data_IF_271252468899
#
_entry.id   IF_271252468899
#
_cell.length_a   1.000
_cell.length_b   1.000
_cell.length_c   1.000
_cell.angle_alpha   90.00
_cell.angle_beta   90.00
_cell.angle_gamma   90.00
#
_symmetry.space_group_name_H-M   'P 1'
#
loop_
_entity.id
_entity.type
_entity.pdbx_description
1 polymer ?
#
# COMPACT_ATOMS: atom_id res chain seq x y z
N UNK A 1 1.19 -18.09 6.90
CA UNK A 1 -0.35 -17.45 6.42
C UNK A 1 0.15 -15.93 6.06
N UNK A 2 0.07 -15.89 5.08
CA UNK A 2 0.27 -14.17 4.20
C UNK A 2 -1.42 -13.38 4.59
N UNK A 3 -1.25 -12.69 5.40
CA UNK A 3 -2.22 -11.71 6.00
C UNK A 3 -2.32 -11.17 4.31
N UNK A 4 -3.49 -11.38 4.20
CA UNK A 4 -3.99 -9.94 2.70
C UNK A 4 -4.21 -8.91 3.58
N UNK A 5 -3.65 -8.00 2.49
CA UNK A 5 -3.59 -6.05 2.88
C UNK A 5 -4.94 -5.64 2.63
N UNK A 6 -5.86 -5.01 3.53
CA UNK A 6 -6.81 -3.87 3.34
C UNK A 6 -6.50 -2.92 1.88
N UNK A 7 -7.53 -3.13 0.95
CA UNK A 7 -7.46 -2.48 -0.03
C UNK A 7 -9.10 -1.98 0.05
N UNK A 8 -8.95 -0.38 0.29
CA UNK A 8 -9.94 0.81 0.23
C UNK A 8 -10.36 1.13 -0.89
N UNK A 9 -11.28 1.59 -0.84
CA UNK A 9 -12.13 2.72 -2.22
C UNK A 9 -12.40 4.05 -2.10
N UNK A 10 -11.58 5.13 -2.51
CA UNK A 10 -11.77 6.56 -2.06
C UNK A 10 -12.22 7.26 -3.74
N UNK A 11 -12.66 8.34 -3.50
CA UNK A 11 -12.68 9.14 -4.36
C UNK A 11 -11.76 10.40 -4.54
N UNK A 12 -10.80 10.32 -5.52
CA UNK A 12 -10.10 11.26 -5.78
C UNK A 12 -10.09 11.92 -6.97
N UNK A 13 -10.63 13.20 -7.24
CA UNK A 13 -10.26 13.84 -8.37
C UNK A 13 -11.62 13.55 -9.17
N UNK A 14 -12.79 12.81 -8.55
CA UNK A 14 -14.24 12.37 -9.26
C UNK A 14 -14.00 10.80 -9.76
N UNK A 15 -12.74 10.52 -9.83
CA UNK A 15 -12.29 9.54 -10.36
C UNK A 15 -12.52 7.70 -9.44
N UNK A 16 -12.86 6.77 -8.75
CA UNK A 16 -12.75 5.45 -7.66
C UNK A 16 -11.21 4.75 -7.86
N UNK A 17 -10.79 5.55 -6.96
CA UNK A 17 -9.30 4.93 -7.01
C UNK A 17 -9.56 3.62 -5.93
N UNK A 18 -8.40 2.73 -5.89
CA UNK A 18 -8.35 1.66 -5.14
C UNK A 18 -6.88 1.77 -4.35
N UNK A 19 -7.17 1.81 -3.18
CA UNK A 19 -5.85 2.81 -2.05
C UNK A 19 -5.62 1.53 -1.23
N UNK A 20 -4.47 1.70 -0.82
CA UNK A 20 -3.33 0.58 0.34
C UNK A 20 -2.54 1.47 1.41
N UNK A 21 -2.63 1.06 2.31
CA UNK A 21 -1.85 1.72 3.46
C UNK A 21 -0.39 1.43 2.51
N UNK A 22 0.85 2.39 1.90
CA UNK A 22 1.85 2.03 1.69
C UNK A 22 3.10 1.74 2.70
N UNK A 23 2.75 1.25 4.43
CA UNK A 23 3.35 0.55 5.02
C UNK A 23 3.20 -0.71 5.10
N UNK A 24 1.95 -0.97 4.93
CA UNK A 24 1.49 -2.52 5.37
C UNK A 24 1.77 -3.32 3.70
N UNK A 25 1.59 -2.45 2.72
CA UNK A 25 2.25 -2.85 1.21
C UNK A 25 3.63 -3.33 1.68
N UNK A 26 4.59 -2.71 1.71
CA UNK A 26 6.19 -2.75 1.56
C UNK A 26 6.31 -3.92 2.60
N UNK A 27 5.88 -4.02 3.36
CA UNK A 27 5.86 -5.66 4.45
C UNK A 27 5.27 -6.50 3.69
N UNK A 28 4.20 -6.18 2.92
CA UNK A 28 3.45 -7.54 2.55
C UNK A 28 3.79 -8.02 1.19
N UNK A 29 4.69 -7.23 0.02
CA UNK A 29 5.69 -7.20 -0.70
C UNK A 29 7.44 -7.67 -0.10
N UNK A 30 7.24 -7.73 1.11
CA UNK A 30 8.56 -8.10 1.70
C UNK A 30 9.76 -7.59 0.83
N UNK A 31 9.35 -5.76 0.55
CA UNK A 31 10.90 -5.60 -0.17
C UNK A 31 11.94 -5.04 0.95
N UNK A 32 13.02 -5.37 0.35
CA UNK A 32 14.60 -5.45 1.44
C UNK A 32 14.74 -4.27 1.30
N UNK A 33 14.36 -3.24 1.07
CA UNK A 33 14.44 -2.31 1.27
C UNK A 33 14.03 -1.12 2.30
N UNK A 34 14.42 -0.52 3.06
CA UNK A 34 13.85 0.61 4.30
C UNK A 34 12.85 1.33 3.67
N UNK A 35 11.38 1.17 4.59
CA UNK A 35 10.32 1.93 3.75
C UNK A 35 11.04 3.27 3.34
N UNK A 36 11.78 4.29 4.45
CA UNK A 36 12.06 5.60 3.73
C UNK A 36 12.76 5.33 2.42
N UNK A 37 13.74 4.47 2.02
CA UNK A 37 14.38 4.54 1.04
C UNK A 37 13.74 4.29 -0.38
N UNK A 38 11.86 3.52 0.14
CA UNK A 38 11.27 2.91 -1.21
C UNK A 38 10.13 4.16 -2.00
N UNK A 39 9.73 4.94 -0.26
CA UNK A 39 8.80 6.12 -0.81
C UNK A 39 9.72 7.34 -1.13
N UNK A 40 10.77 7.77 -1.54
CA UNK A 40 11.70 8.54 -2.18
C UNK A 40 11.51 8.15 -3.29
#
# INVERSE_FOLDING_TARGET
MNNLIEIKKQVIDQETVQMVNARELHVFLEVGKKFADWIY
#
